data_IF_666653031645
#
_entry.id   IF_666653031645
#
_cell.length_a   1.000
_cell.length_b   1.000
_cell.length_c   1.000
_cell.angle_alpha   90.00
_cell.angle_beta   90.00
_cell.angle_gamma   90.00
#
_symmetry.space_group_name_H-M   'P 1'
#
loop_
_entity.id
_entity.type
_entity.pdbx_description
1 polymer ?
#
# COMPACT_ATOMS: atom_id res chain seq x y z
N UNK A 1 32.34 46.33 -48.60
CA UNK A 1 33.31 45.81 -47.55
C UNK A 1 32.52 44.81 -46.63
N UNK A 2 33.35 43.06 -46.64
CA UNK A 2 32.35 41.81 -46.73
C UNK A 2 32.95 41.76 -45.05
N UNK A 3 32.21 41.34 -44.27
CA UNK A 3 32.33 40.54 -42.98
C UNK A 3 31.66 39.13 -42.94
N UNK A 4 32.04 38.56 -43.66
CA UNK A 4 31.24 36.96 -43.17
C UNK A 4 31.83 36.71 -41.77
N UNK A 5 30.72 36.37 -41.18
CA UNK A 5 31.83 35.28 -39.88
C UNK A 5 29.97 34.39 -39.44
N UNK A 6 30.15 33.70 -40.34
CA UNK A 6 28.64 33.23 -40.68
C UNK A 6 29.39 31.32 -40.03
N UNK A 7 30.18 31.33 -39.24
CA UNK A 7 31.03 29.84 -38.80
C UNK A 7 30.85 29.51 -37.82
N UNK A 8 30.80 30.70 -36.53
CA UNK A 8 31.59 30.61 -34.92
C UNK A 8 30.44 30.46 -34.16
N UNK A 9 28.96 29.93 -34.41
CA UNK A 9 27.89 29.51 -33.57
C UNK A 9 28.96 27.98 -33.45
N UNK A 10 30.09 27.51 -32.89
CA UNK A 10 30.66 26.58 -32.60
C UNK A 10 29.48 25.22 -32.54
N UNK A 11 29.49 23.87 -32.75
CA UNK A 11 28.96 22.91 -32.33
C UNK A 11 29.37 22.45 -30.92
N UNK A 12 30.73 22.69 -30.08
CA UNK A 12 30.61 23.09 -29.13
C UNK A 12 30.05 23.88 -28.12
N UNK A 13 29.12 24.76 -28.57
CA UNK A 13 28.50 25.84 -28.11
C UNK A 13 27.09 25.01 -27.99
N UNK A 14 26.32 24.28 -28.86
CA UNK A 14 25.36 24.09 -29.39
C UNK A 14 25.63 22.78 -28.40
N UNK A 15 26.43 21.63 -28.20
CA UNK A 15 26.13 21.01 -27.14
C UNK A 15 26.23 21.26 -25.57
N UNK A 16 26.97 22.68 -25.42
CA UNK A 16 26.78 23.19 -23.94
C UNK A 16 25.44 23.60 -23.69
N UNK A 17 25.19 24.41 -24.70
CA UNK A 17 23.35 24.46 -24.32
C UNK A 17 22.80 23.11 -24.32
N UNK A 18 22.38 22.26 -25.40
CA UNK A 18 21.48 21.51 -25.06
C UNK A 18 22.27 20.30 -24.06
N UNK A 19 23.53 20.33 -23.37
CA UNK A 19 23.45 19.72 -21.91
C UNK A 19 22.77 20.86 -20.92
N UNK A 20 22.70 21.93 -21.12
CA UNK A 20 22.33 22.75 -19.79
C UNK A 20 20.50 22.64 -19.93
N UNK A 21 20.04 22.88 -21.11
CA UNK A 21 18.76 22.36 -21.16
C UNK A 21 18.00 21.40 -20.21
N UNK A 22 19.00 20.22 -20.85
CA UNK A 22 18.63 18.72 -20.21
C UNK A 22 18.92 18.75 -19.03
N UNK A 23 19.30 19.21 -18.67
CA UNK A 23 20.15 19.59 -17.31
C UNK A 23 18.77 20.06 -16.05
N UNK A 24 18.72 21.06 -16.57
CA UNK A 24 17.32 22.25 -16.50
C UNK A 24 15.73 21.11 -16.83
N UNK A 25 15.91 20.75 -17.43
CA UNK A 25 14.21 19.71 -17.65
C UNK A 25 14.23 18.53 -16.88
N UNK A 26 15.67 17.85 -16.08
CA UNK A 26 15.48 16.80 -15.36
C UNK A 26 15.15 17.69 -13.82
N UNK A 27 15.92 18.86 -13.48
CA UNK A 27 15.66 19.31 -12.36
C UNK A 27 14.32 20.28 -12.23
N UNK A 28 13.73 19.90 -13.16
CA UNK A 28 12.28 20.43 -13.29
C UNK A 28 11.38 19.25 -13.24
N UNK A 29 11.81 18.26 -14.02
CA UNK A 29 11.22 16.68 -13.59
C UNK A 29 10.97 16.19 -12.02
N UNK A 30 11.97 16.52 -11.82
CA UNK A 30 12.57 16.27 -10.25
C UNK A 30 11.41 17.28 -9.24
N UNK A 31 11.46 18.30 -9.69
CA UNK A 31 10.71 19.30 -8.85
C UNK A 31 9.03 19.05 -8.87
N UNK A 32 8.69 18.32 -9.49
CA UNK A 32 7.31 18.17 -10.30
C UNK A 32 7.31 17.28 -10.25
N UNK A 33 7.88 15.94 -9.92
CA UNK A 33 7.54 14.79 -9.05
C UNK A 33 7.67 14.97 -7.90
N UNK A 34 8.42 15.72 -6.80
CA UNK A 34 8.58 16.27 -5.67
C UNK A 34 7.15 16.94 -5.06
N UNK A 35 7.12 17.42 -6.19
CA UNK A 35 5.64 18.77 -5.41
C UNK A 35 4.36 17.56 -5.92
N UNK A 36 4.31 16.44 -6.80
CA UNK A 36 3.51 15.70 -6.94
C UNK A 36 3.25 14.59 -5.72
N UNK A 37 4.32 13.71 -5.23
CA UNK A 37 5.13 13.30 -4.10
C UNK A 37 4.51 13.89 -2.94
N UNK A 38 4.24 15.12 -2.43
CA UNK A 38 3.72 15.81 -1.41
C UNK A 38 2.56 15.97 -1.33
N UNK A 39 2.06 16.25 -2.19
CA UNK A 39 0.95 16.74 -2.72
C UNK A 39 0.27 15.11 -1.97
N UNK A 40 -0.19 13.75 -3.49
CA UNK A 40 -0.04 12.62 -3.03
C UNK A 40 0.05 12.20 -1.35
N UNK A 41 0.95 12.70 -0.75
CA UNK A 41 1.66 11.89 0.96
C UNK A 41 0.77 12.61 1.50
N UNK A 42 0.63 14.19 1.03
CA UNK A 42 -0.37 14.83 2.16
C UNK A 42 -1.70 14.42 1.92
N UNK A 43 -2.41 14.23 1.04
CA UNK A 43 -3.75 13.39 1.04
C UNK A 43 -3.85 11.72 1.69
N UNK A 44 -2.99 11.05 1.66
CA UNK A 44 -2.82 10.06 1.98
C UNK A 44 -2.47 10.14 3.26
N UNK A 45 -1.90 11.07 3.80
CA UNK A 45 -1.40 11.75 5.54
C UNK A 45 -2.74 11.73 5.73
N UNK A 46 -3.74 12.70 5.53
CA UNK A 46 -4.74 12.94 6.07
C UNK A 46 -5.80 12.03 5.95
N UNK A 47 -6.29 11.04 4.58
CA UNK A 47 -6.83 9.87 4.78
C UNK A 47 -6.62 9.11 6.02
N UNK A 48 -5.91 8.67 5.69
CA UNK A 48 -5.24 7.83 6.98
C UNK A 48 -5.34 8.58 8.53
N UNK A 49 -5.01 9.70 8.60
CA UNK A 49 -5.81 10.09 9.98
C UNK A 49 -7.04 10.46 10.35
N UNK A 50 -7.75 10.65 9.21
CA UNK A 50 -9.32 10.76 9.56
C UNK A 50 -9.49 9.07 9.28
N UNK A 51 -9.20 8.20 8.74
CA UNK A 51 -9.23 6.98 9.03
C UNK A 51 -9.21 5.62 10.31
N UNK A 52 -7.55 6.18 10.69
CA UNK A 52 -7.35 6.29 12.25
C UNK A 52 -8.28 6.60 12.99
N UNK A 53 -8.63 7.98 13.32
CA UNK A 53 -9.70 8.84 14.09
C UNK A 53 -10.81 7.47 14.08
N UNK A 54 -11.32 7.72 12.79
CA UNK A 54 -12.89 6.96 12.58
C UNK A 54 -12.56 5.79 13.42
N UNK A 55 -11.69 4.91 13.01
CA UNK A 55 -11.19 3.60 13.94
C UNK A 55 -11.39 3.81 15.34
N UNK A 56 -10.71 4.40 16.30
CA UNK A 56 -10.71 4.71 16.98
C UNK A 56 -11.86 4.94 17.72
N UNK A 57 -12.68 6.21 17.36
CA UNK A 57 -13.94 6.67 17.30
C UNK A 57 -15.20 5.35 17.34
N UNK A 58 -14.87 4.48 16.64
CA UNK A 58 -16.19 3.07 15.96
C UNK A 58 -15.23 2.35 17.65
N UNK A 59 -14.06 1.98 17.98
CA UNK A 59 -14.01 1.16 19.06
C UNK A 59 -14.50 1.73 20.43
N UNK A 60 -14.23 3.30 20.55
CA UNK A 60 -14.98 3.62 21.82
C UNK A 60 -16.64 3.42 21.76
N UNK A 61 -17.38 3.94 20.47
CA UNK A 61 -18.41 3.54 20.55
C UNK A 61 -19.12 1.81 20.80
N UNK A 62 -17.99 1.25 20.35
CA UNK A 62 -18.27 -0.24 20.23
C UNK A 62 -18.06 -0.42 21.65
N UNK A 63 -17.50 0.52 22.45
CA UNK A 63 -17.03 -0.56 24.17
C UNK A 63 -18.21 0.37 25.09
N UNK A 64 -19.01 1.48 24.25
CA UNK A 64 -19.92 2.24 24.93
C UNK A 64 -21.27 0.86 24.54
N UNK A 65 -21.18 0.63 23.36
CA UNK A 65 -22.59 -0.75 23.55
C UNK A 65 -22.47 -1.99 24.13
N UNK A 66 -21.23 -2.30 23.76
CA UNK A 66 -21.14 -3.63 24.91
C UNK A 66 -21.67 -3.39 26.31
N UNK A 67 -21.11 -2.16 27.04
CA UNK A 67 -21.75 -1.49 28.37
C UNK A 67 -22.96 -1.62 28.28
N UNK A 68 -23.25 -0.82 27.71
CA UNK A 68 -24.74 -0.59 27.92
C UNK A 68 -25.66 -1.88 27.27
N UNK A 69 -25.29 -3.00 26.69
CA UNK A 69 -25.50 -4.10 26.33
C UNK A 69 -25.98 -5.51 27.70
N UNK A 70 -24.61 -5.11 28.72
CA UNK A 70 -24.38 -5.74 30.01
C UNK A 70 -25.53 -5.15 30.77
N UNK A 71 -24.78 -3.84 30.90
CA UNK A 71 -26.20 -2.77 32.03
C UNK A 71 -27.31 -3.01 31.69
N UNK A 72 -28.63 -3.37 30.25
CA UNK A 72 -29.38 -3.46 29.90
C UNK A 72 -29.89 -5.00 30.48
N UNK A 73 -28.63 -6.13 30.37
CA UNK A 73 -29.07 -7.00 30.47
C UNK A 73 -29.04 -7.45 32.45
N UNK A 74 -28.33 -6.54 32.97
CA UNK A 74 -27.89 -6.56 34.22
C UNK A 74 -29.44 -5.76 34.89
N UNK A 75 -30.28 -5.32 34.51
CA UNK A 75 -31.39 -5.36 34.78
C UNK A 75 -32.52 -6.32 35.57
N UNK A 76 -32.40 -7.46 35.26
CA UNK A 76 -33.02 -8.63 35.94
C UNK A 76 -32.18 -9.85 36.34
N UNK A 77 -30.60 -9.57 35.72
CA UNK A 77 -29.33 -10.13 36.19
C UNK A 77 -28.75 -9.87 36.64
N UNK A 78 -27.49 -10.75 37.73
CA UNK A 78 -26.23 -9.83 38.36
C UNK A 78 -25.25 -9.06 36.92
N UNK A 79 -24.25 -8.34 37.36
CA UNK A 79 -23.64 -7.50 36.54
C UNK A 79 -22.66 -8.82 35.79
N UNK A 80 -22.15 -9.45 36.71
CA UNK A 80 -20.95 -10.80 36.39
C UNK A 80 -21.87 -11.62 35.27
N UNK A 81 -22.84 -11.67 35.01
CA UNK A 81 -23.66 -12.61 34.62
C UNK A 81 -23.54 -12.87 33.26
N UNK A 82 -24.12 -11.13 33.54
CA UNK A 82 -24.59 -10.41 31.83
C UNK A 82 -23.17 -9.91 31.38
N UNK A 83 -22.21 -9.93 31.89
CA UNK A 83 -20.79 -9.57 31.44
C UNK A 83 -20.41 -10.66 30.75
N UNK A 84 -20.74 -12.24 31.37
CA UNK A 84 -20.57 -13.16 30.71
C UNK A 84 -20.73 -13.75 29.39
N UNK A 85 -22.18 -13.35 29.45
CA UNK A 85 -23.48 -13.71 27.91
C UNK A 85 -22.76 -12.56 27.11
N UNK A 86 -22.80 -11.69 27.40
CA UNK A 86 -22.09 -10.61 26.03
C UNK A 86 -20.56 -10.98 25.27
N UNK A 87 -19.86 -11.12 26.54
CA UNK A 87 -18.54 -11.68 26.11
C UNK A 87 -18.64 -13.07 25.33
N UNK A 88 -19.10 -14.32 25.76
CA UNK A 88 -19.74 -15.01 24.71
C UNK A 88 -20.17 -14.98 23.89
N UNK A 89 -21.07 -13.94 23.34
CA UNK A 89 -21.43 -13.99 22.19
C UNK A 89 -20.81 -13.32 21.32
N UNK A 90 -19.82 -12.21 21.73
CA UNK A 90 -18.46 -11.51 21.25
C UNK A 90 -17.63 -12.69 20.83
N UNK A 91 -17.51 -13.91 21.70
CA UNK A 91 -16.22 -14.60 21.10
C UNK A 91 -16.82 -15.56 20.34
N UNK A 92 -18.06 -15.57 19.86
CA UNK A 92 -19.08 -16.54 19.20
C UNK A 92 -18.64 -15.89 18.06
N UNK A 93 -19.16 -14.58 17.79
CA UNK A 93 -18.83 -13.57 16.54
C UNK A 93 -17.29 -13.48 15.82
N UNK A 94 -16.37 -13.02 17.34
CA UNK A 94 -15.21 -13.34 16.67
C UNK A 94 -14.47 -14.61 15.95
N UNK A 95 -14.90 -15.63 16.93
CA UNK A 95 -14.73 -17.18 16.35
C UNK A 95 -14.91 -17.47 14.80
N UNK A 96 -16.58 -17.26 13.91
CA UNK A 96 -16.89 -17.00 13.46
C UNK A 96 -16.20 -16.20 12.20
N UNK A 97 -15.68 -14.92 12.34
CA UNK A 97 -14.97 -14.32 11.25
C UNK A 97 -13.82 -14.57 11.48
N UNK A 98 -12.82 -15.33 12.78
CA UNK A 98 -11.47 -15.98 12.42
C UNK A 98 -11.65 -16.67 11.41
N UNK A 99 -12.40 -17.42 11.75
CA UNK A 99 -12.61 -19.27 10.42
C UNK A 99 -12.55 -18.87 9.18
N UNK A 100 -13.35 -17.67 8.87
CA UNK A 100 -14.01 -16.92 7.84
C UNK A 100 -12.59 -16.06 7.52
N UNK A 101 -11.94 -15.21 7.89
CA UNK A 101 -10.81 -14.43 7.49
C UNK A 101 -10.17 -15.62 7.62
N UNK A 102 -9.70 -17.19 8.23
CA UNK A 102 -8.53 -18.05 8.01
C UNK A 102 -9.07 -18.58 6.57
N UNK A 103 -10.04 -19.16 5.99
CA UNK A 103 -10.45 -19.57 4.76
C UNK A 103 -9.91 -18.19 3.34
N UNK A 104 -10.19 -17.00 3.89
CA UNK A 104 -10.15 -15.76 2.69
C UNK A 104 -8.70 -16.34 2.74
N UNK A 105 -7.56 -16.25 3.62
CA UNK A 105 -6.55 -16.40 3.66
C UNK A 105 -5.71 -17.01 3.11
N UNK A 106 -6.16 -17.94 3.67
CA UNK A 106 -6.01 -19.76 2.79
C UNK A 106 -5.79 -19.65 1.19
N UNK A 107 -7.36 -18.74 0.55
CA UNK A 107 -7.63 -18.81 -0.52
C UNK A 107 -6.67 -17.51 -1.25
N UNK A 108 -6.21 -16.68 -0.72
CA UNK A 108 -5.49 -15.35 -1.42
C UNK A 108 -3.61 -15.75 -0.93
N UNK A 109 -3.35 -16.46 -0.78
CA UNK A 109 -2.19 -17.01 -0.51
C UNK A 109 -1.84 -18.45 -1.81
N UNK A 110 -1.39 -18.46 -2.96
CA UNK A 110 -1.01 -19.03 -3.73
C UNK A 110 0.44 -19.78 -3.55
N UNK A 111 0.96 -20.70 -2.52
CA UNK A 111 1.70 -21.80 -2.00
C UNK A 111 2.81 -21.30 -2.95
N UNK A 112 3.07 -19.69 -3.82
CA UNK A 112 4.01 -20.17 -5.14
C UNK A 112 2.85 -20.32 -6.71
N UNK A 113 2.97 -19.22 -7.82
CA UNK A 113 2.09 -19.62 -8.92
C UNK A 113 2.88 -21.05 -9.62
N UNK A 114 2.22 -21.82 -9.47
CA UNK A 114 2.85 -23.23 -9.94
C UNK A 114 3.36 -23.13 -11.15
N UNK A 115 2.45 -22.57 -12.11
CA UNK A 115 2.82 -22.00 -13.43
C UNK A 115 4.26 -21.19 -13.53
N UNK A 116 4.45 -20.57 -12.49
CA UNK A 116 6.16 -19.70 -12.74
C UNK A 116 7.04 -20.56 -12.15
N UNK A 117 7.14 -21.65 -11.25
CA UNK A 117 7.58 -22.58 -10.58
C UNK A 117 8.27 -23.68 -11.99
N UNK A 118 6.96 -23.72 -12.60
CA UNK A 118 7.31 -25.19 -13.40
C UNK A 118 8.01 -24.18 -14.86
N UNK A 119 7.84 -22.94 -15.02
CA UNK A 119 8.53 -22.40 -16.40
C UNK A 119 10.02 -21.98 -15.99
N UNK A 120 10.22 -21.57 -14.30
CA UNK A 120 11.75 -21.69 -14.12
C UNK A 120 12.60 -23.18 -14.06
N UNK A 121 11.69 -23.90 -13.71
CA UNK A 121 11.87 -25.32 -13.92
C UNK A 121 12.63 -25.65 -15.49
N UNK A 122 11.67 -25.69 -16.45
CA UNK A 122 11.96 -25.96 -17.59
C UNK A 122 13.21 -25.04 -18.00
N UNK A 123 13.10 -23.25 -18.03
CA UNK A 123 14.16 -23.02 -18.36
C UNK A 123 15.71 -22.91 -18.32
N UNK A 124 15.61 -23.59 -16.69
CA UNK A 124 16.89 -23.85 -15.93
C UNK A 124 17.35 -25.37 -16.86
N UNK A 125 16.67 -26.27 -17.17
CA UNK A 125 16.68 -27.67 -18.17
C UNK A 125 17.34 -27.18 -19.23
N UNK A 126 16.85 -26.59 -20.18
CA UNK A 126 17.27 -25.56 -21.66
C UNK A 126 18.23 -24.88 -21.18
N UNK A 127 18.99 -24.14 -20.24
CA UNK A 127 20.33 -23.53 -19.67
C UNK A 127 20.95 -24.60 -19.89
N UNK A 128 20.57 -25.70 -18.81
CA UNK A 128 21.83 -27.22 -18.85
C UNK A 128 21.95 -28.05 -19.90
N UNK A 129 21.26 -27.93 -20.94
CA UNK A 129 21.43 -28.70 -21.95
C UNK A 129 22.01 -28.19 -22.78
N UNK A 130 21.85 -26.92 -23.25
CA UNK A 130 23.02 -25.70 -23.98
C UNK A 130 24.34 -25.50 -23.17
N UNK A 131 24.59 -25.32 -22.22
CA UNK A 131 25.82 -25.65 -21.56
C UNK A 131 26.42 -26.75 -22.01
N UNK A 132 25.88 -27.88 -22.54
CA UNK A 132 26.44 -29.27 -22.29
C UNK A 132 26.78 -30.17 -23.48
N UNK A 133 26.48 -28.88 -24.53
CA UNK A 133 26.91 -28.68 -25.97
C UNK A 133 28.19 -28.36 -26.24
#
# INVERSE_FOLDING_TARGET
MAHANGSARSVGTLVKEGTEQLSDLVRQELKLAQAELTQKGKRAGIGGGLFGAAGLMAFFALAALITAAIAAIAMPLTLWASALIVAGGLLLIAGIAALIGRGEVKRAVPPVPGETVDSVHQDLVILKERAKR
#
